data_IF_706619402242
#
_entry.id   IF_706619402242
#
_cell.length_a   1.000
_cell.length_b   1.000
_cell.length_c   1.000
_cell.angle_alpha   90.00
_cell.angle_beta   90.00
_cell.angle_gamma   90.00
#
_symmetry.space_group_name_H-M   'P 1'
#
loop_
_entity.id
_entity.type
_entity.pdbx_description
1 polymer ?
#
# COMPACT_ATOMS: atom_id res chain seq x y z
N UNK A 1 -27.01 -32.97 19.45
CA UNK A 1 -26.18 -31.21 19.15
C UNK A 1 -24.79 -31.90 19.21
N UNK A 2 -24.66 -31.49 17.80
CA UNK A 2 -23.12 -31.73 17.03
C UNK A 2 -21.76 -30.62 17.73
N UNK A 3 -21.23 -31.30 18.43
CA UNK A 3 -20.10 -30.49 19.03
C UNK A 3 -19.45 -29.53 18.04
N UNK A 4 -19.11 -30.30 16.58
CA UNK A 4 -18.37 -29.69 15.64
C UNK A 4 -19.28 -28.48 14.82
N UNK A 5 -20.47 -28.05 15.06
CA UNK A 5 -21.17 -26.73 14.92
C UNK A 5 -21.05 -25.91 15.14
N UNK A 6 -20.87 -25.56 17.21
CA UNK A 6 -20.02 -24.63 17.82
C UNK A 6 -18.83 -24.77 17.55
N UNK A 7 -17.60 -25.80 17.64
CA UNK A 7 -16.38 -25.13 17.13
C UNK A 7 -16.05 -24.45 15.73
N UNK A 8 -16.59 -24.78 14.96
CA UNK A 8 -17.26 -24.03 13.74
C UNK A 8 -17.33 -22.25 13.28
N UNK A 9 -17.68 -21.93 14.74
CA UNK A 9 -18.44 -20.76 15.08
C UNK A 9 -16.91 -20.07 15.56
N UNK A 10 -16.11 -20.85 16.03
CA UNK A 10 -14.85 -20.49 16.62
C UNK A 10 -13.63 -20.80 15.70
N UNK A 11 -14.02 -21.66 14.60
CA UNK A 11 -12.70 -21.76 13.42
C UNK A 11 -12.55 -20.59 12.77
N UNK A 12 -11.16 -19.93 12.74
CA UNK A 12 -10.77 -18.16 12.59
C UNK A 12 -10.98 -18.35 10.98
N UNK A 13 -11.80 -17.27 10.68
CA UNK A 13 -12.22 -16.70 9.43
C UNK A 13 -11.05 -16.30 9.22
N UNK A 14 -9.56 -16.61 8.42
CA UNK A 14 -8.53 -17.07 8.46
C UNK A 14 -8.39 -15.43 6.87
N UNK A 15 -9.32 -15.68 6.09
CA UNK A 15 -9.72 -15.05 5.27
C UNK A 15 -9.36 -13.94 4.78
N UNK A 16 -9.74 -12.85 5.42
CA UNK A 16 -9.93 -11.55 5.24
C UNK A 16 -8.89 -10.75 5.19
N UNK A 17 -7.54 -11.39 6.16
CA UNK A 17 -6.86 -10.35 6.18
C UNK A 17 -5.28 -10.34 5.05
N UNK A 18 -5.22 -11.68 4.51
CA UNK A 18 -4.62 -11.87 3.68
C UNK A 18 -4.48 -11.34 2.31
N UNK A 19 -6.02 -11.74 2.01
CA UNK A 19 -6.53 -10.56 0.81
C UNK A 19 -6.05 -9.42 0.91
N UNK A 20 -6.18 -8.49 1.75
CA UNK A 20 -6.61 -7.29 2.39
C UNK A 20 -4.96 -6.75 2.11
N UNK A 21 -4.03 -7.13 2.93
CA UNK A 21 -2.52 -7.44 2.67
C UNK A 21 -2.14 -7.46 1.55
N UNK A 22 -2.67 -7.99 0.80
CA UNK A 22 -1.90 -8.25 -0.71
C UNK A 22 -2.84 -7.10 -1.60
N UNK A 23 -3.43 -6.63 -1.44
CA UNK A 23 -3.83 -5.18 -1.88
C UNK A 23 -3.57 -4.29 -1.36
N UNK A 24 -3.26 -4.29 -0.25
CA UNK A 24 -2.65 -2.59 0.18
C UNK A 24 -1.06 -2.96 -0.44
N UNK A 25 -0.18 -4.21 -0.46
CA UNK A 25 1.27 -4.46 -1.38
C UNK A 25 0.78 -4.05 -2.48
N UNK A 26 -0.31 -4.37 -3.22
CA UNK A 26 -0.36 -4.29 -5.02
C UNK A 26 -0.44 -2.54 -5.08
N UNK A 27 -0.97 -1.96 -3.83
CA UNK A 27 -1.91 -0.18 -4.30
C UNK A 27 0.06 -0.03 -4.04
N UNK A 28 0.56 -0.48 -3.38
CA UNK A 28 2.37 0.17 -3.06
C UNK A 28 3.00 0.34 -3.89
N UNK A 29 3.09 -1.27 -4.87
CA UNK A 29 4.17 -1.40 -5.79
C UNK A 29 3.44 -0.48 -7.01
N UNK A 30 2.31 -0.43 -6.95
CA UNK A 30 1.90 0.48 -8.25
C UNK A 30 2.10 1.81 -8.28
N UNK A 31 1.49 2.28 -6.87
CA UNK A 31 2.30 3.72 -6.47
C UNK A 31 3.24 4.14 -6.69
N UNK A 32 4.05 3.19 -6.50
CA UNK A 32 5.65 3.49 -6.50
C UNK A 32 6.06 2.98 -8.12
N UNK A 33 5.49 2.59 -8.94
CA UNK A 33 5.94 1.89 -10.42
C UNK A 33 5.59 3.74 -10.86
N UNK A 34 4.28 4.32 -10.31
CA UNK A 34 3.90 5.89 -11.17
C UNK A 34 4.90 7.20 -10.57
N UNK A 35 5.29 6.86 -9.37
CA UNK A 35 6.61 7.40 -8.90
C UNK A 35 7.59 7.50 -9.67
N UNK A 36 8.16 6.41 -9.99
CA UNK A 36 9.09 5.86 -11.06
C UNK A 36 9.29 6.59 -12.58
N UNK A 37 7.82 6.58 -12.93
CA UNK A 37 7.51 7.05 -14.40
C UNK A 37 7.83 8.67 -14.22
N UNK A 38 7.01 9.29 -12.71
CA UNK A 38 7.08 11.07 -12.75
C UNK A 38 8.31 11.25 -12.35
N UNK A 39 8.96 10.71 -12.14
CA UNK A 39 10.75 11.09 -12.16
C UNK A 39 11.64 11.00 -13.08
N UNK A 40 10.95 10.01 -14.20
CA UNK A 40 11.46 9.75 -15.71
C UNK A 40 11.41 10.24 -16.89
N UNK A 41 9.60 11.19 -16.59
CA UNK A 41 9.52 12.43 -17.89
C UNK A 41 9.52 13.85 -16.98
N UNK A 42 9.67 14.21 -18.28
CA UNK A 42 9.73 15.85 -18.01
C UNK A 42 8.57 16.92 -19.01
N UNK A 43 7.67 15.78 -19.12
CA UNK A 43 6.60 16.70 -20.01
C UNK A 43 5.78 17.03 -18.87
N UNK A 44 5.23 18.06 -18.34
CA UNK A 44 4.13 18.53 -17.50
C UNK A 44 3.15 17.68 -17.21
N UNK A 45 2.31 17.65 -18.13
CA UNK A 45 0.54 17.49 -18.44
C UNK A 45 0.89 15.98 -18.32
N UNK A 46 1.77 14.75 -18.67
CA UNK A 46 2.27 13.61 -17.98
C UNK A 46 2.66 13.58 -16.56
N UNK A 47 3.22 14.73 -16.31
CA UNK A 47 3.42 14.26 -14.44
C UNK A 47 2.20 14.96 -13.97
N UNK A 48 1.10 15.77 -14.52
CA UNK A 48 0.29 16.37 -13.66
C UNK A 48 -0.68 14.82 -13.70
N UNK A 49 -1.19 14.20 -15.09
CA UNK A 49 -1.92 12.79 -15.00
C UNK A 49 -1.32 11.84 -14.23
N UNK A 50 0.31 11.78 -13.76
CA UNK A 50 0.53 10.67 -12.91
C UNK A 50 0.67 11.04 -11.28
N UNK A 51 0.83 12.20 -11.00
CA UNK A 51 0.12 12.89 -9.75
C UNK A 51 -1.00 12.17 -9.71
N UNK A 52 -2.37 12.80 -10.70
CA UNK A 52 -3.74 11.97 -10.23
C UNK A 52 -3.42 10.33 -9.82
N UNK A 53 -3.18 9.86 -10.53
CA UNK A 53 -3.05 8.39 -11.07
C UNK A 53 -2.97 8.28 -9.41
N UNK A 54 -1.27 8.85 -9.04
CA UNK A 54 -1.13 8.42 -7.24
C UNK A 54 -1.71 8.80 -6.37
N UNK A 55 -2.54 9.89 -6.38
CA UNK A 55 -3.82 9.99 -5.24
C UNK A 55 -4.40 9.36 -5.85
N UNK A 56 -5.08 8.95 -6.75
CA UNK A 56 -6.04 7.52 -7.05
C UNK A 56 -5.58 6.56 -6.01
N UNK A 57 -4.44 5.84 -6.18
CA UNK A 57 -3.80 4.94 -5.54
C UNK A 57 -3.85 5.14 -4.15
N UNK A 58 -3.60 6.26 -3.25
CA UNK A 58 -3.45 6.80 -1.46
C UNK A 58 -5.13 6.52 -1.31
N UNK A 59 -5.70 6.69 -2.46
CA UNK A 59 -7.42 6.94 -2.04
C UNK A 59 -7.91 5.35 -1.71
N UNK A 60 -7.30 4.83 -2.48
CA UNK A 60 -7.50 3.09 -2.76
C UNK A 60 -7.06 2.09 -1.29
N UNK A 61 -5.48 2.77 -1.14
CA UNK A 61 -4.95 2.56 0.03
C UNK A 61 -5.63 2.70 1.65
N UNK A 62 -5.76 3.81 1.75
CA UNK A 62 -6.70 4.65 2.66
C UNK A 62 -8.04 3.40 2.94
N UNK A 63 -8.28 3.37 1.75
CA UNK A 63 -9.95 2.44 1.97
C UNK A 63 -9.78 1.27 2.20
N UNK A 64 -8.32 0.63 2.10
CA UNK A 64 -8.03 -1.07 2.24
C UNK A 64 -7.47 -0.89 4.03
N UNK A 65 -6.56 0.24 4.13
CA UNK A 65 -6.11 0.42 5.63
C UNK A 65 -7.46 0.53 6.53
N UNK A 66 -8.46 1.27 6.25
CA UNK A 66 -9.77 1.25 6.98
C UNK A 66 -10.48 -0.34 6.81
N UNK A 67 -11.05 -0.84 6.06
CA UNK A 67 -11.36 -2.18 5.93
C UNK A 67 -10.63 -3.40 6.53
N UNK A 68 -9.28 -2.97 6.75
CA UNK A 68 -8.29 -4.15 7.93
C UNK A 68 -8.47 -3.70 8.99
N UNK A 69 -8.53 -2.39 9.53
CA UNK A 69 -8.95 -2.26 10.81
C UNK A 69 -10.68 -2.37 11.43
N UNK A 70 -11.15 -2.38 10.05
CA UNK A 70 -12.90 -2.52 10.22
C UNK A 70 -12.84 -4.05 10.80
N UNK A 71 -12.13 -5.39 9.93
CA UNK A 71 -11.77 -6.34 10.27
C UNK A 71 -11.35 -7.09 11.49
N UNK A 72 -10.08 -6.23 11.82
CA UNK A 72 -9.47 -6.64 13.10
C UNK A 72 -10.81 -6.21 14.19
N UNK A 73 -11.30 -5.24 13.93
CA UNK A 73 -12.90 -4.98 15.16
C UNK A 73 -13.63 -5.85 15.05
N UNK A 74 -14.02 -6.01 13.95
CA UNK A 74 -15.08 -7.58 13.93
C UNK A 74 -14.88 -8.94 14.32
N UNK A 75 -13.44 -8.94 14.54
CA UNK A 75 -13.09 -10.65 14.00
C UNK A 75 -11.99 -10.82 15.74
N UNK A 76 -12.77 -12.17 16.19
CA UNK A 76 -12.08 -12.34 17.83
C UNK A 76 -10.81 -12.61 18.05
N UNK A 77 -10.24 -14.10 16.71
CA UNK A 77 -9.51 -14.35 16.37
C UNK A 77 -8.52 -13.85 15.22
N UNK A 78 -7.35 -13.49 15.01
CA UNK A 78 -6.67 -13.33 14.14
C UNK A 78 -5.41 -14.64 14.18
N UNK A 79 -5.12 -14.61 12.57
CA UNK A 79 -4.34 -15.50 11.76
C UNK A 79 -2.86 -15.38 12.88
N UNK A 80 -2.39 -14.18 13.88
CA UNK A 80 -1.01 -14.04 13.95
C UNK A 80 -1.50 -12.43 14.78
N UNK A 81 -0.36 -11.98 15.55
CA UNK A 81 -0.98 -10.71 16.84
C UNK A 81 -1.85 -9.95 15.67
N UNK A 82 -2.66 -9.17 16.50
CA UNK A 82 -3.48 -7.96 16.04
C UNK A 82 -3.05 -7.04 15.89
N UNK A 83 -1.70 -6.73 16.72
CA UNK A 83 -1.50 -5.07 16.52
C UNK A 83 -0.18 -5.37 15.75
N UNK A 84 0.33 -6.82 14.98
CA UNK A 84 1.04 -6.75 14.24
C UNK A 84 0.11 -6.34 12.38
N UNK A 85 -0.84 -6.78 12.47
CA UNK A 85 -1.51 -6.99 11.24
C UNK A 85 -2.01 -5.30 11.32
N UNK A 86 -2.39 -4.64 12.69
CA UNK A 86 -2.64 -3.03 12.48
C UNK A 86 -1.28 -2.29 12.12
N UNK A 87 -0.22 -2.48 12.61
CA UNK A 87 0.64 -1.78 12.15
C UNK A 87 0.96 -2.00 11.03
N UNK A 88 1.55 -2.77 10.76
CA UNK A 88 1.36 -3.54 9.08
C UNK A 88 0.52 -2.65 8.40
N UNK A 89 -0.77 -2.77 8.33
CA UNK A 89 -1.55 -2.12 7.39
C UNK A 89 -1.32 -0.77 7.49
N UNK A 90 -1.20 -0.14 8.84
CA UNK A 90 -0.32 1.31 9.16
C UNK A 90 0.42 2.17 8.07
N UNK A 91 1.96 1.45 8.44
CA UNK A 91 3.06 1.69 8.23
C UNK A 91 2.80 1.55 5.97
N UNK A 92 2.32 0.34 5.80
CA UNK A 92 1.65 0.53 4.25
C UNK A 92 1.11 1.56 3.91
N UNK A 93 0.16 1.90 4.52
CA UNK A 93 -0.38 3.36 4.35
C UNK A 93 0.00 4.55 4.16
N UNK A 94 1.10 4.69 5.23
CA UNK A 94 2.02 5.32 5.20
C UNK A 94 3.24 5.59 4.15
N UNK A 95 4.05 4.64 3.76
CA UNK A 95 4.69 4.50 2.35
C UNK A 95 3.54 5.47 1.27
N UNK A 96 2.77 5.00 1.13
CA UNK A 96 1.56 5.48 -0.14
C UNK A 96 1.74 6.57 0.45
N UNK A 97 1.42 7.11 1.40
CA UNK A 97 0.60 8.61 1.87
C UNK A 97 2.57 9.84 1.61
N UNK A 98 3.35 8.90 1.78
CA UNK A 98 4.53 9.47 1.44
C UNK A 98 5.16 9.65 -0.39
N UNK A 99 4.47 8.64 -0.76
CA UNK A 99 4.54 8.46 -2.59
C UNK A 99 3.74 9.54 -3.06
N UNK A 100 3.20 10.01 -2.37
CA UNK A 100 1.77 10.69 -2.55
C UNK A 100 2.43 12.15 -2.62
N UNK A 101 2.93 12.43 -1.16
CA UNK A 101 3.44 13.68 -1.01
C UNK A 101 4.53 14.12 -1.87
N UNK A 102 5.21 13.13 -2.15
CA UNK A 102 6.42 13.22 -3.04
C UNK A 102 6.06 13.86 -4.75
N UNK A 103 4.58 13.18 -5.08
CA UNK A 103 4.27 13.63 -6.30
C UNK A 103 3.83 15.59 -6.02
N UNK A 104 3.08 15.35 -5.21
CA UNK A 104 2.22 16.94 -4.94
C UNK A 104 3.45 17.64 -4.92
N UNK A 105 4.60 17.67 -4.28
CA UNK A 105 5.82 18.09 -4.41
C UNK A 105 6.64 18.47 -5.82
N UNK A 106 6.82 17.48 -6.58
CA UNK A 106 6.85 17.52 -7.95
C UNK A 106 5.97 18.56 -8.61
N UNK A 107 4.35 18.81 -8.24
CA UNK A 107 3.71 19.42 -9.13
C UNK A 107 3.97 20.90 -8.49
N UNK A 108 3.76 21.11 -7.34
CA UNK A 108 4.05 22.33 -6.49
C UNK A 108 5.60 23.13 -6.90
N UNK A 109 6.42 22.28 -7.16
CA UNK A 109 7.87 23.50 -7.47
C UNK A 109 7.99 23.09 -8.75
N UNK A 110 7.22 22.27 -9.55
CA UNK A 110 7.29 22.31 -11.43
C UNK A 110 8.89 22.37 -11.95
N UNK A 111 9.39 21.45 -11.24
CA UNK A 111 11.11 21.66 -11.72
C UNK A 111 11.36 21.40 -13.01
N UNK A 112 12.08 22.34 -13.85
CA UNK A 112 12.06 22.01 -15.11
C UNK A 112 12.80 20.16 -15.50
N UNK A 113 13.32 19.72 -14.26
CA UNK A 113 14.39 18.51 -14.66
C UNK A 113 14.40 18.15 -13.04
N UNK A 114 14.18 16.63 -12.90
CA UNK A 114 14.48 15.95 -11.75
C UNK A 114 15.90 15.81 -11.80
N UNK A 115 16.61 15.39 -10.36
CA UNK A 115 17.57 15.08 -10.37
C UNK A 115 18.00 13.39 -10.61
N UNK A 116 19.29 13.29 -11.26
CA UNK A 116 19.59 11.98 -11.80
C UNK A 116 19.57 11.20 -10.44
N UNK A 117 19.70 11.60 -9.32
CA UNK A 117 20.16 11.15 -7.76
C UNK A 117 18.42 10.78 -7.38
N UNK A 118 17.66 11.44 -7.55
CA UNK A 118 16.39 11.39 -7.18
C UNK A 118 15.55 10.55 -7.65
N UNK A 119 16.23 9.71 -8.95
CA UNK A 119 15.47 8.94 -9.88
C UNK A 119 16.19 8.13 -9.68
N UNK A 120 17.91 7.70 -9.13
CA UNK A 120 17.82 6.67 -8.85
C UNK A 120 16.96 5.92 -7.12
N UNK A 121 17.05 7.25 -6.13
CA UNK A 121 16.47 7.20 -5.11
C UNK A 121 15.04 6.01 -5.13
N UNK A 122 14.43 6.74 -6.21
CA UNK A 122 12.86 5.82 -6.75
C UNK A 122 12.84 4.80 -7.22
N UNK A 123 14.13 4.34 -7.80
CA UNK A 123 14.35 2.64 -8.51
C UNK A 123 14.25 2.03 -6.97
N UNK A 124 15.42 2.30 -6.37
CA UNK A 124 15.11 1.55 -5.01
C UNK A 124 14.23 1.77 -4.44
N UNK A 125 13.47 2.50 -4.42
CA UNK A 125 12.00 2.60 -3.19
C UNK A 125 11.31 1.49 -3.82
N UNK A 126 11.25 1.70 -5.06
CA UNK A 126 10.53 0.84 -6.42
C UNK A 126 10.88 -0.76 -5.70
N UNK A 127 11.84 -1.13 -6.05
CA UNK A 127 12.83 -2.28 -5.69
C UNK A 127 12.20 -2.97 -3.77
N UNK A 128 12.24 -1.89 -3.28
CA UNK A 128 11.89 -2.32 -1.93
C UNK A 128 10.56 -2.19 -1.94
N UNK A 129 9.26 -1.72 -2.26
CA UNK A 129 7.67 -2.06 -2.36
C UNK A 129 7.97 -3.69 -2.87
N UNK A 130 8.72 -4.12 -4.02
CA UNK A 130 8.61 -5.19 -4.79
C UNK A 130 8.74 -6.30 -3.08
N UNK A 131 10.15 -6.20 -2.65
CA UNK A 131 10.40 -7.00 -1.64
C UNK A 131 9.37 -7.13 -0.47
N UNK A 132 8.95 -6.21 -0.11
CA UNK A 132 8.09 -5.88 0.93
C UNK A 132 6.66 -6.70 0.41
N UNK A 133 5.89 -6.32 -1.12
CA UNK A 133 5.05 -7.34 -1.78
C UNK A 133 5.20 -9.14 -1.42
N UNK A 134 6.36 -9.06 -1.51
CA UNK A 134 6.87 -10.53 -1.65
C UNK A 134 6.66 -11.40 -0.32
N UNK A 135 7.18 -10.49 0.86
CA UNK A 135 7.59 -11.16 2.31
C UNK A 135 5.86 -10.91 2.44
N UNK A 136 4.87 -10.53 2.19
CA UNK A 136 3.64 -10.31 2.74
C UNK A 136 3.24 -11.59 1.74
N UNK A 137 2.95 -11.69 0.96
CA UNK A 137 2.47 -12.98 0.03
C UNK A 137 2.99 -14.23 0.50
N UNK A 138 4.18 -14.10 1.51
CA UNK A 138 4.70 -15.71 1.89
C UNK A 138 3.93 -15.45 3.57
N UNK A 139 2.88 -14.48 3.77
CA UNK A 139 2.97 -14.89 5.47
C UNK A 139 1.38 -16.05 5.34
#
# INVERSE_FOLDING_TARGET
>A
MKINTLLSVFAPKDVKFFPLLDEATSILVQSSVLLKELFSTENPERRNELCRLIKAEEVKGDKITKQTFKALNDTFLTPFDREDIHELADILDDVIDVINRCGQKVLLYSPQKLNKNSALLVDIIYKGCIEVQHAVTEL
#
